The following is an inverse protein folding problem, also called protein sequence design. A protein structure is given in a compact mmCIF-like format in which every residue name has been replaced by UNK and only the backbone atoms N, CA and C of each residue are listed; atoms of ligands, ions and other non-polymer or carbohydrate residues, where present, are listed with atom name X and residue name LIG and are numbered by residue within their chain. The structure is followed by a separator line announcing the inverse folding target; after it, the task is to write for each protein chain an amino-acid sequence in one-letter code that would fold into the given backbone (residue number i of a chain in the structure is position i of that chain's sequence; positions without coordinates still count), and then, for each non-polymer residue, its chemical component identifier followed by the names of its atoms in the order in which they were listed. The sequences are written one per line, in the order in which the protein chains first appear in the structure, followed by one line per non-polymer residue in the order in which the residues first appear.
data_IF_212516407641
#
_entry.id   IF_212516407641
#
_cell.length_a   1.000
_cell.length_b   1.000
_cell.length_c   1.000
_cell.angle_alpha   90.00
_cell.angle_beta   90.00
_cell.angle_gamma   90.00
#
_symmetry.space_group_name_H-M   'P 1'
#
loop_
_entity.id
_entity.type
_entity.pdbx_description
1 polymer ?
#
# COMPACT_ATOMS: atom_id res chain seq x y z
N UNK A 1 9.06 6.18 -2.59
CA UNK A 1 8.10 5.34 -2.14
C UNK A 1 6.71 6.04 -2.66
N UNK A 2 6.49 6.68 -2.69
CA UNK A 2 4.74 7.23 -3.40
C UNK A 2 4.98 6.83 -4.69
N UNK A 3 4.89 6.14 -5.42
CA UNK A 3 4.13 5.64 -6.61
C UNK A 3 2.79 6.22 -6.25
N UNK A 4 2.30 7.09 -6.53
CA UNK A 4 0.91 7.77 -6.62
C UNK A 4 0.23 6.56 -6.69
N UNK A 5 -0.97 5.44 -5.49
CA UNK A 5 -1.50 4.73 -6.04
C UNK A 5 -2.08 4.66 -7.33
N UNK A 6 -1.77 3.72 -7.90
CA UNK A 6 -2.22 3.76 -9.97
C UNK A 6 -3.89 4.09 -9.55
N UNK A 7 -3.74 5.00 -10.30
CA UNK A 7 -5.55 6.02 -10.39
C UNK A 7 -6.25 4.33 -10.70
N UNK A 8 -5.90 3.48 -11.65
CA UNK A 8 -6.41 1.90 -12.32
C UNK A 8 -6.94 1.56 -10.62
N UNK A 9 -6.22 1.39 -9.20
CA UNK A 9 -6.37 0.67 -8.39
C UNK A 9 -8.22 1.40 -7.93
N UNK A 10 -7.96 2.80 -8.23
CA UNK A 10 -9.34 3.08 -7.67
C UNK A 10 -10.44 3.05 -9.06
N UNK A 11 -9.98 3.19 -9.77
CA UNK A 11 -11.06 2.55 -11.34
C UNK A 11 -10.94 1.17 -11.33
N UNK A 12 -10.77 0.33 -10.88
CA UNK A 12 -11.09 -0.71 -10.48
C UNK A 12 -12.23 -1.08 -9.84
N UNK A 13 -12.61 -0.17 -8.28
CA UNK A 13 -13.22 -0.40 -7.22
C UNK A 13 -14.51 -0.28 -7.15
N UNK A 14 -15.43 -0.94 -6.46
CA UNK A 14 -16.74 -0.46 -6.14
C UNK A 14 -16.96 1.06 -5.65
N UNK A 15 -17.41 1.81 -5.80
CA UNK A 15 -17.81 3.14 -5.36
C UNK A 15 -19.88 3.58 -5.56
N UNK A 16 -20.36 2.55 -5.53
CA UNK A 16 -21.65 3.14 -5.27
C UNK A 16 -22.23 4.26 -4.79
N UNK A 17 -21.46 4.79 -3.36
CA UNK A 17 -21.48 5.97 -2.80
C UNK A 17 -20.16 6.69 -2.34
N UNK A 18 -19.83 7.74 -1.40
CA UNK A 18 -18.96 8.13 -1.04
C UNK A 18 -18.42 7.62 0.13
N UNK A 19 -19.20 6.65 1.11
CA UNK A 19 -18.76 5.97 2.21
C UNK A 19 -17.74 4.74 1.80
N UNK A 20 -18.45 4.08 0.70
CA UNK A 20 -18.37 3.27 -0.17
C UNK A 20 -16.82 2.95 -0.85
N UNK A 21 -16.47 4.48 -1.11
CA UNK A 21 -15.49 4.63 -2.03
C UNK A 21 -14.35 4.82 -1.31
N UNK A 22 -14.76 5.79 -0.19
CA UNK A 22 -13.22 6.11 1.30
C UNK A 22 -13.07 4.73 1.72
N UNK A 23 -13.90 3.71 2.46
CA UNK A 23 -13.53 2.67 3.13
C UNK A 23 -12.88 2.11 1.82
N UNK A 24 -13.24 1.41 0.58
CA UNK A 24 -12.27 0.84 -0.50
C UNK A 24 -10.70 1.31 -0.67
N UNK A 25 -10.90 2.86 -0.25
CA UNK A 25 -9.33 3.36 -0.35
C UNK A 25 -8.73 3.03 0.51
N UNK A 26 -9.27 3.20 1.83
CA UNK A 26 -8.42 2.66 2.98
C UNK A 26 -7.91 0.90 2.78
N UNK A 27 -9.02 0.00 2.65
CA UNK A 27 -8.24 -1.05 1.84
C UNK A 27 -7.17 -1.47 1.13
N UNK A 28 -7.41 -0.45 -0.31
CA UNK A 28 -6.46 -0.56 -1.45
C UNK A 28 -5.22 -0.18 -0.43
N UNK A 29 -5.18 0.85 0.23
CA UNK A 29 -3.69 1.43 0.65
C UNK A 29 -3.24 -0.11 1.71
N UNK A 30 -3.89 -0.38 2.20
CA UNK A 30 -3.52 -2.13 3.70
C UNK A 30 -2.75 -2.80 2.03
N UNK A 31 -3.38 -2.87 1.77
CA UNK A 31 -2.96 -4.29 0.06
C UNK A 31 -1.88 -3.68 -0.30
N UNK A 32 -1.83 -2.51 -0.70
CA UNK A 32 -0.61 -2.10 -1.32
C UNK A 32 0.45 -2.16 -0.40
N UNK A 33 0.31 -1.54 0.68
CA UNK A 33 1.58 -1.56 1.55
C UNK A 33 2.00 -2.74 2.53
N UNK A 34 1.04 -3.85 2.42
CA UNK A 34 1.33 -5.30 2.64
C UNK A 34 2.11 -6.44 0.99
N UNK A 35 1.14 -6.35 0.23
CA UNK A 35 1.56 -7.10 -0.90
C UNK A 35 2.65 -6.56 -2.15
N UNK A 36 2.87 -5.34 -2.25
CA UNK A 36 3.21 -4.98 -3.53
C UNK A 36 4.96 -5.14 -3.85
N UNK A 37 6.16 -5.56 -3.88
CA UNK A 37 6.57 -5.35 -3.98
C UNK A 37 7.84 -4.47 -4.69
N UNK A 38 8.40 -3.52 -4.17
CA UNK A 38 8.79 -2.33 -4.71
C UNK A 38 10.49 -2.43 -4.98
N UNK A 39 10.56 -2.40 -6.28
CA UNK A 39 12.25 -2.83 -6.83
C UNK A 39 13.49 -1.59 -6.06
N UNK A 40 13.16 -0.10 -5.60
CA UNK A 40 14.06 0.19 -4.89
C UNK A 40 14.03 0.01 -2.94
N UNK A 41 13.08 -0.73 -2.94
CA UNK A 41 12.98 -1.47 -1.48
C UNK A 41 13.84 -3.77 -1.48
N UNK A 42 14.48 -3.67 -2.81
CA UNK A 42 15.02 -5.04 -2.70
C UNK A 42 13.82 -5.48 -3.02
N UNK A 43 13.13 -5.34 -3.95
CA UNK A 43 11.76 -6.01 -3.91
C UNK A 43 11.35 -6.34 -2.80
N UNK A 44 10.98 -6.01 -1.54
CA UNK A 44 10.03 -5.84 -0.84
C UNK A 44 8.87 -5.12 -0.43
N UNK A 45 8.00 -5.39 0.02
CA UNK A 45 6.62 -4.68 0.23
C UNK A 45 6.91 -3.54 1.16
N UNK A 46 6.61 -2.64 0.71
CA UNK A 46 6.37 -1.04 2.10
C UNK A 46 6.62 -1.15 3.42
N UNK A 47 5.56 -2.26 4.09
CA UNK A 47 5.51 -2.65 5.72
C UNK A 47 6.65 -3.79 5.64
N UNK A 48 6.72 -4.43 4.82
CA UNK A 48 8.17 -5.54 4.89
C UNK A 48 8.89 -5.09 5.14
N UNK A 49 9.37 -3.82 4.48
CA UNK A 49 10.73 -2.90 4.45
C UNK A 49 10.60 -2.20 5.76
N UNK A 50 9.53 -1.93 6.33
CA UNK A 50 9.85 -0.58 7.72
C UNK A 50 9.90 -1.53 8.65
N UNK A 51 9.06 -2.97 8.86
CA UNK A 51 9.55 -3.56 9.94
C UNK A 51 10.56 -4.03 9.87
N UNK A 52 11.71 -4.43 9.17
CA UNK A 52 13.25 -5.00 8.70
C UNK A 52 13.99 -3.65 9.42
N UNK A 53 13.64 -2.37 8.55
CA UNK A 53 14.25 -1.36 9.34
C UNK A 53 13.89 -1.16 10.62
N UNK A 54 13.22 -1.02 11.25
CA UNK A 54 12.30 -1.19 12.51
C UNK A 54 13.42 -1.99 13.38
N UNK A 55 13.53 -3.36 13.24
CA UNK A 55 13.87 -4.63 13.92
C UNK A 55 15.13 -3.89 13.58
N UNK A 56 16.22 -3.50 12.66
CA UNK A 56 17.39 -2.89 12.59
C UNK A 56 17.76 -1.66 12.93
N UNK A 57 17.03 -0.94 13.43
CA UNK A 57 17.51 0.07 14.34
C UNK A 57 17.26 0.08 16.14
N UNK A 58 16.83 -1.15 16.36
CA UNK A 58 16.34 -1.69 17.67
C UNK A 58 18.00 -2.57 18.33
N UNK A 59 18.94 -2.69 17.45
CA UNK A 59 20.08 -3.22 17.78
C UNK A 59 21.29 -2.02 17.85
#
# INVERSE_FOLDING_TARGET
FVKTMKRDYVAFMPKPDAATAASNLAIAFEHYNEKHPHSALKYRSPRAFRRATESATLV
#
